data_IF_920961408796
#
_entry.id   IF_920961408796
#
_cell.length_a   1.000
_cell.length_b   1.000
_cell.length_c   1.000
_cell.angle_alpha   90.00
_cell.angle_beta   90.00
_cell.angle_gamma   90.00
#
_symmetry.space_group_name_H-M   'P 1'
#
loop_
_entity.id
_entity.type
_entity.pdbx_description
1 polymer ?
#
# COMPACT_ATOMS: atom_id res chain seq x y z
N UNK A 1 21.31 23.83 -11.86
CA UNK A 1 21.01 22.72 -12.62
C UNK A 1 20.60 21.53 -11.67
N UNK A 2 19.11 21.46 -11.60
CA UNK A 2 18.61 20.15 -10.83
C UNK A 2 18.39 18.79 -11.09
N UNK A 3 19.34 17.86 -10.66
CA UNK A 3 19.38 16.68 -11.03
C UNK A 3 17.99 15.69 -10.60
N UNK A 4 17.25 15.91 -11.67
CA UNK A 4 16.47 14.99 -11.74
C UNK A 4 16.60 13.82 -10.77
N UNK A 5 16.86 13.19 -9.81
CA UNK A 5 16.90 12.03 -9.23
C UNK A 5 16.25 11.13 -9.80
N UNK A 6 15.93 10.07 -11.15
CA UNK A 6 15.28 8.96 -11.44
C UNK A 6 14.93 7.67 -10.68
N UNK A 7 13.73 7.56 -9.86
CA UNK A 7 13.39 6.45 -8.79
C UNK A 7 13.68 5.36 -9.32
N UNK A 8 13.93 4.38 -8.75
CA UNK A 8 13.76 2.89 -9.67
C UNK A 8 12.13 3.06 -9.60
N UNK A 9 11.57 2.20 -10.39
CA UNK A 9 9.52 1.87 -10.46
C UNK A 9 9.77 1.64 -9.38
N UNK A 10 8.30 1.48 -8.39
CA UNK A 10 8.06 0.91 -7.67
C UNK A 10 7.26 -0.70 -7.79
N UNK A 11 7.65 -1.70 -6.79
CA UNK A 11 7.55 -2.92 -7.37
C UNK A 11 6.45 -3.47 -7.32
N UNK A 12 6.01 -4.37 -8.57
CA UNK A 12 5.24 -4.73 -8.67
C UNK A 12 4.68 -6.03 -7.24
N UNK A 13 3.37 -5.77 -6.56
CA UNK A 13 3.18 -6.27 -5.45
C UNK A 13 1.82 -6.88 -6.18
N UNK A 14 2.23 -8.55 -6.09
CA UNK A 14 0.98 -9.17 -6.44
C UNK A 14 -0.45 -9.00 -5.27
N UNK A 15 -1.39 -9.23 -5.72
CA UNK A 15 -2.21 -9.31 -4.78
C UNK A 15 -2.57 -10.39 -4.27
N UNK A 16 -3.49 -10.49 -2.73
CA UNK A 16 -3.43 -11.87 -1.89
C UNK A 16 -5.11 -11.89 -1.90
N UNK A 17 -5.25 -13.16 -2.28
CA UNK A 17 -7.06 -13.39 -2.18
C UNK A 17 -7.40 -13.94 -1.12
N UNK A 18 -8.28 -13.43 -0.58
CA UNK A 18 -8.74 -14.63 0.88
C UNK A 18 -10.53 -14.47 0.85
N UNK A 19 -11.15 -15.82 0.50
CA UNK A 19 -12.49 -15.88 0.75
C UNK A 19 -13.14 -14.79 -0.70
N UNK A 20 -12.39 -14.81 -1.80
CA UNK A 20 -13.21 -13.79 -2.50
C UNK A 20 -13.33 -12.30 -2.78
N UNK A 21 -12.08 -12.11 -1.79
CA UNK A 21 -11.71 -10.94 -1.75
C UNK A 21 -9.99 -10.63 -2.24
N UNK A 22 -9.84 -9.86 -3.03
CA UNK A 22 -8.09 -9.47 -3.57
C UNK A 22 -8.20 -8.03 -2.74
N UNK A 23 -7.06 -8.78 -1.65
CA UNK A 23 -6.41 -7.40 -1.52
C UNK A 23 -5.30 -6.75 -1.95
N UNK A 24 -5.69 -5.41 -2.69
CA UNK A 24 -4.32 -5.10 -3.57
C UNK A 24 -3.65 -3.40 -2.81
N UNK A 25 -2.50 -3.12 -3.80
CA UNK A 25 -2.01 -2.06 -3.47
C UNK A 25 -2.74 -0.89 -4.39
N UNK A 26 -2.85 0.17 -3.50
CA UNK A 26 -3.61 1.29 -4.63
C UNK A 26 -2.30 2.04 -4.88
N UNK A 27 -2.39 1.72 -5.96
CA UNK A 27 -1.05 2.54 -6.69
C UNK A 27 -0.98 3.52 -7.28
N UNK A 28 -1.99 4.43 -7.30
CA UNK A 28 -2.07 6.20 -7.15
C UNK A 28 -3.31 6.48 -6.41
N UNK A 29 -2.88 6.85 -5.17
CA UNK A 29 -3.65 7.13 -3.87
C UNK A 29 -3.96 8.60 -4.38
N UNK A 30 -3.64 9.65 -4.90
CA UNK A 30 -3.38 10.93 -5.36
C UNK A 30 -5.00 11.06 -6.18
N UNK A 31 -4.66 10.05 -7.44
CA UNK A 31 -5.75 10.43 -8.43
C UNK A 31 -7.37 9.24 -7.81
N UNK A 32 -7.08 8.63 -6.52
CA UNK A 32 -8.31 7.91 -5.83
C UNK A 32 -8.81 9.03 -4.98
N UNK A 33 -8.09 10.03 -4.67
CA UNK A 33 -8.61 11.05 -3.84
C UNK A 33 -8.22 11.35 -2.30
N UNK A 34 -6.92 10.66 -2.29
CA UNK A 34 -6.43 9.92 -0.90
C UNK A 34 -5.31 11.42 -0.69
N UNK A 35 -4.78 11.62 0.80
CA UNK A 35 -3.62 12.55 0.88
C UNK A 35 -2.54 12.17 0.66
N UNK A 36 -2.19 10.75 0.27
CA UNK A 36 -0.68 10.56 -0.19
C UNK A 36 -0.72 9.40 -1.26
N UNK A 37 0.69 9.60 -1.90
CA UNK A 37 0.94 8.10 -2.99
C UNK A 37 1.53 7.00 -1.71
N UNK A 38 0.70 6.06 -2.46
CA UNK A 38 1.17 4.67 -2.00
C UNK A 38 0.84 4.79 -0.52
N UNK A 39 0.94 3.55 0.28
CA UNK A 39 0.59 3.07 1.32
C UNK A 39 -0.81 3.09 1.91
N UNK A 40 -1.60 2.77 1.00
CA UNK A 40 -3.31 2.01 0.85
C UNK A 40 -3.25 0.97 0.25
N UNK A 41 -4.19 0.04 0.90
CA UNK A 41 -4.77 -1.28 0.52
C UNK A 41 -5.90 -1.11 0.36
N UNK A 42 -6.52 -2.02 -1.19
CA UNK A 42 -7.72 -1.96 -1.35
C UNK A 42 -8.36 -3.59 -1.18
N UNK A 43 -9.30 -3.47 -0.72
CA UNK A 43 -10.07 -4.41 -0.86
C UNK A 43 -10.87 -4.22 -1.95
N UNK A 44 -11.03 -5.52 -3.23
CA UNK A 44 -11.64 -6.02 -3.82
C UNK A 44 -12.73 -7.26 -4.00
N UNK A 45 -13.89 -7.24 -4.14
CA UNK A 45 -14.80 -7.88 -4.46
C UNK A 45 -14.45 -9.13 -5.63
N UNK A 46 -14.31 -10.55 -5.68
CA UNK A 46 -13.42 -11.17 -7.03
C UNK A 46 -14.51 -11.08 -8.01
N UNK A 47 -15.86 -11.15 -7.66
CA UNK A 47 -16.46 -11.68 -8.83
C UNK A 47 -16.95 -10.21 -9.36
N UNK A 48 -17.30 -8.82 -8.93
CA UNK A 48 -17.62 -8.02 -9.09
C UNK A 48 -16.79 -6.94 -10.16
N UNK A 49 -15.38 -6.96 -9.05
CA UNK A 49 -14.11 -6.08 -9.33
C UNK A 49 -14.74 -4.83 -8.48
N UNK A 50 -15.41 -5.10 -7.98
CA UNK A 50 -15.98 -3.53 -7.34
C UNK A 50 -15.13 -3.53 -5.80
N UNK A 51 -14.65 -2.16 -5.56
CA UNK A 51 -13.89 -1.58 -4.13
C UNK A 51 -14.95 -1.90 -3.38
N UNK A 52 -14.24 -2.99 -2.67
CA UNK A 52 -15.46 -3.04 -1.12
C UNK A 52 -14.67 -1.97 -0.11
N UNK A 53 -13.55 -1.51 0.17
CA UNK A 53 -12.81 -0.41 1.03
C UNK A 53 -11.37 -0.58 0.89
N UNK A 54 -11.07 0.64 1.01
CA UNK A 54 -9.47 1.36 1.53
C UNK A 54 -9.13 1.92 2.69
N UNK A 55 -8.24 0.97 3.14
CA UNK A 55 -7.32 1.32 4.50
C UNK A 55 -6.05 1.88 3.78
N UNK A 56 -5.72 2.69 5.12
CA UNK A 56 -4.19 3.36 5.13
C UNK A 56 -3.33 2.45 6.01
N UNK A 57 -2.34 1.92 5.38
CA UNK A 57 -1.52 1.26 5.96
C UNK A 57 -0.37 2.00 6.68
N UNK A 58 0.05 2.98 6.40
CA UNK A 58 1.24 3.79 6.62
C UNK A 58 1.42 5.39 6.43
N UNK A 59 1.58 6.40 6.63
CA UNK A 59 1.69 7.43 6.89
C UNK A 59 3.03 7.61 5.25
N UNK A 60 2.65 8.24 4.65
CA UNK A 60 4.13 8.88 3.56
C UNK A 60 3.74 10.50 2.90
N UNK A 61 3.34 11.03 3.78
CA UNK A 61 3.09 12.44 3.99
C UNK A 61 4.47 13.11 3.04
N UNK A 62 4.54 13.73 1.83
CA UNK A 62 5.65 14.00 1.14
C UNK A 62 6.32 15.88 1.79
N UNK A 63 7.57 15.87 2.33
CA UNK A 63 7.92 17.43 2.62
C UNK A 63 8.05 18.21 1.71
N UNK A 64 6.92 19.08 1.92
CA UNK A 64 7.22 20.12 0.92
C UNK A 64 8.62 21.12 1.07
N UNK A 65 8.45 21.42 -0.44
CA UNK A 65 9.82 22.00 -1.53
C UNK A 65 10.80 21.19 -1.37
N UNK A 66 10.46 19.86 -1.28
CA UNK A 66 11.28 18.80 -1.80
C UNK A 66 10.64 18.09 -3.02
N UNK A 67 11.12 17.73 -4.17
CA UNK A 67 10.85 16.71 -5.42
C UNK A 67 9.77 15.50 -4.94
N UNK A 68 9.05 15.58 -4.97
CA UNK A 68 7.67 14.77 -4.84
C UNK A 68 7.56 13.14 -5.00
N UNK A 69 7.95 12.82 -6.29
CA UNK A 69 8.02 11.65 -6.72
C UNK A 69 9.17 10.59 -6.34
N UNK A 70 10.24 11.10 -5.78
CA UNK A 70 11.29 11.05 -5.12
C UNK A 70 10.78 10.62 -3.22
N UNK A 71 9.93 10.90 -2.83
CA UNK A 71 9.55 11.15 -1.87
C UNK A 71 8.36 9.77 -1.62
N UNK A 72 7.51 9.35 -2.66
CA UNK A 72 6.59 8.16 -2.59
C UNK A 72 7.25 6.71 -2.22
N UNK A 73 6.86 6.27 -1.26
CA UNK A 73 6.22 4.92 -0.75
C UNK A 73 5.44 4.10 -0.75
N UNK A 74 6.07 2.64 -1.88
CA UNK A 74 5.14 2.06 -2.26
C UNK A 74 5.05 0.40 -1.14
N UNK A 75 4.62 -0.44 -1.56
CA UNK A 75 4.67 -1.78 -1.07
C UNK A 75 5.58 -2.03 -1.79
N UNK A 76 6.12 -2.88 -1.34
CA UNK A 76 7.42 -3.86 -1.42
C UNK A 76 7.01 -5.05 -1.15
N UNK A 77 6.11 -5.60 -0.61
CA UNK A 77 5.77 -6.71 -0.50
C UNK A 77 4.27 -6.66 0.33
N UNK A 78 3.38 -7.91 0.05
CA UNK A 78 2.74 -8.44 0.99
C UNK A 78 2.20 -9.82 0.97
N UNK A 79 2.11 -10.52 2.15
CA UNK A 79 1.59 -11.70 2.33
C UNK A 79 0.80 -12.09 3.57
N UNK A 80 -0.13 -13.07 3.06
CA UNK A 80 -1.19 -13.93 4.01
C UNK A 80 -0.15 -14.56 4.80
N UNK A 81 -0.47 -14.64 6.23
CA UNK A 81 0.27 -14.79 7.31
C UNK A 81 -1.19 -16.43 7.98
N UNK A 82 -0.07 -17.10 8.83
CA UNK A 82 -1.05 -18.57 8.98
C UNK A 82 -2.59 -17.77 9.93
N UNK A 83 -2.33 -16.46 10.58
CA UNK A 83 -3.29 -16.42 11.06
C UNK A 83 -4.33 -15.56 10.95
N UNK A 84 -4.08 -15.53 9.19
CA UNK A 84 -5.27 -14.64 8.44
C UNK A 84 -5.00 -12.87 8.15
N UNK A 85 -3.85 -12.51 8.88
CA UNK A 85 -3.44 -10.98 8.71
C UNK A 85 -2.83 -11.05 7.36
N UNK A 86 -2.63 -10.22 7.07
CA UNK A 86 -1.34 -9.62 5.63
C UNK A 86 0.14 -9.08 6.22
N UNK A 87 1.03 -9.33 6.13
CA UNK A 87 2.14 -9.05 6.38
C UNK A 87 2.90 -7.80 4.82
N UNK A 88 2.40 -6.61 5.02
CA UNK A 88 3.04 -5.61 4.36
C UNK A 88 4.33 -5.22 4.96
N UNK A 89 5.20 -5.01 3.62
CA UNK A 89 6.69 -4.54 4.05
C UNK A 89 6.63 -3.39 2.76
N UNK A 90 6.88 -1.76 3.44
CA UNK A 90 7.09 -1.10 2.55
C UNK A 90 8.74 -0.64 1.95
N UNK A 91 9.16 0.54 0.85
CA UNK A 91 9.90 0.94 0.42
C UNK A 91 11.31 0.53 1.38
N UNK A 92 10.75 0.99 2.67
CA UNK A 92 11.35 1.95 3.39
C UNK A 92 11.83 0.60 4.73
N UNK A 93 11.52 -0.16 4.80
CA UNK A 93 11.73 -1.70 5.31
C UNK A 93 11.09 -1.50 6.60
N UNK A 94 9.72 -0.77 6.75
CA UNK A 94 8.43 -0.96 7.38
C UNK A 94 8.01 -2.16 7.64
N UNK A 95 7.34 -2.53 8.30
CA UNK A 95 6.58 -4.06 8.63
C UNK A 95 5.52 -3.80 9.02
N UNK A 96 4.52 -4.34 8.77
CA UNK A 96 2.98 -3.63 8.80
C UNK A 96 2.49 -5.10 8.63
N UNK A 97 1.22 -5.43 9.77
CA UNK A 97 0.09 -6.69 10.04
C UNK A 97 -0.94 -5.84 9.56
N UNK A 98 -1.52 -5.82 9.18
CA UNK A 98 -3.11 -6.00 8.59
C UNK A 98 -4.34 -6.71 8.49
N UNK A 99 -5.29 -6.89 9.78
CA UNK A 99 -6.11 -7.37 9.59
C UNK A 99 -7.12 -7.27 8.50
N UNK A 100 -7.58 -8.46 8.14
CA UNK A 100 -8.83 -7.27 6.77
C UNK A 100 -10.17 -7.52 6.84
N UNK A 101 -10.07 -8.47 8.35
CA UNK A 101 -11.78 -8.44 8.94
C UNK A 101 -12.12 -7.13 9.68
N UNK A 102 -10.92 -6.63 10.22
CA UNK A 102 -11.37 -5.44 11.82
C UNK A 102 -10.84 -4.19 11.19
N UNK A 103 -9.85 -4.32 9.79
CA UNK A 103 -9.32 -3.06 9.07
C UNK A 103 -8.70 -2.36 9.99
N UNK A 104 -7.77 -3.20 10.80
CA UNK A 104 -6.81 -2.62 11.74
C UNK A 104 -5.12 -2.90 11.29
N UNK A 105 -4.72 -2.13 11.42
CA UNK A 105 -2.88 -2.08 11.26
C UNK A 105 -1.96 -1.64 12.41
N UNK A 106 -1.30 -2.42 12.49
CA UNK A 106 -0.25 -2.64 13.74
C UNK A 106 1.55 -2.98 13.11
N UNK A 107 2.06 -2.02 13.64
CA UNK A 107 3.76 -2.40 13.33
C UNK A 107 4.19 -3.52 13.81
N UNK A 108 4.70 -4.37 12.85
CA UNK A 108 5.74 -5.64 13.05
C UNK A 108 6.78 -5.34 13.42
N UNK A 109 7.60 -5.91 14.30
CA UNK A 109 9.35 -6.00 14.51
C UNK A 109 9.92 -6.27 13.24
#
# INVERSE_FOLDING_TARGET
MQKSGSRIPAPTVPPVSIGGVRYEQVRNGLSAGFEQMGGYLAAVDETTGSQLWTLKVYDNQRVPGKEGDVQDVFFKSMSLQANGQLLIQNERGGRFLVDPKTQTVSTAP
#
